data_IF_282237744966
#
_entry.id   IF_282237744966
#
_cell.length_a   1.000
_cell.length_b   1.000
_cell.length_c   1.000
_cell.angle_alpha   90.00
_cell.angle_beta   90.00
_cell.angle_gamma   90.00
#
_symmetry.space_group_name_H-M   'P 1'
#
loop_
_entity.id
_entity.type
_entity.pdbx_description
1 polymer ?
#
# COMPACT_ATOMS: atom_id res chain seq x y z
N UNK A 1 -3.63 -14.93 -9.07
CA UNK A 1 -3.87 -13.78 -9.29
C UNK A 1 -5.26 -13.48 -8.41
N UNK A 2 -6.23 -13.96 -7.83
CA UNK A 2 -7.38 -13.95 -7.01
C UNK A 2 -6.46 -13.85 -5.83
N UNK A 3 -5.62 -14.13 -5.12
CA UNK A 3 -4.84 -14.08 -3.51
C UNK A 3 -4.40 -12.46 -3.68
N UNK A 4 -3.47 -12.15 -5.00
CA UNK A 4 -3.24 -10.36 -5.05
C UNK A 4 -4.68 -9.77 -5.04
N UNK A 5 -5.44 -10.07 -5.43
CA UNK A 5 -6.37 -9.34 -5.56
C UNK A 5 -7.35 -9.12 -4.21
N UNK A 6 -7.69 -10.14 -3.61
CA UNK A 6 -8.34 -10.25 -2.16
C UNK A 6 -7.32 -9.59 -1.18
N UNK A 7 -5.92 -9.68 -1.22
CA UNK A 7 -4.99 -8.47 -0.37
C UNK A 7 -5.24 -7.32 -0.53
N UNK A 8 -4.94 -7.08 -2.17
CA UNK A 8 -5.27 -5.59 -2.30
C UNK A 8 -6.55 -4.82 -1.79
N UNK A 9 -7.70 -5.54 -2.12
CA UNK A 9 -8.69 -5.20 -1.76
C UNK A 9 -9.07 -5.27 -0.19
N UNK A 10 -8.70 -6.23 0.21
CA UNK A 10 -8.64 -6.19 2.13
C UNK A 10 -7.64 -5.09 2.80
N UNK A 11 -6.83 -4.89 1.95
CA UNK A 11 -5.50 -3.84 2.56
C UNK A 11 -5.76 -2.24 1.91
N UNK A 12 -6.83 -2.12 0.94
CA UNK A 12 -7.52 -1.03 0.06
C UNK A 12 -8.67 -0.75 1.72
N UNK A 13 -9.42 -1.61 1.63
CA UNK A 13 -10.47 -1.39 2.93
C UNK A 13 -10.45 -0.73 3.93
N UNK A 14 -8.73 -1.65 4.55
CA UNK A 14 -8.25 -1.40 5.91
C UNK A 14 -7.58 0.27 6.03
N UNK A 15 -7.22 0.53 5.23
CA UNK A 15 -6.92 1.86 4.72
C UNK A 15 -7.71 3.29 4.73
N UNK A 16 -9.09 2.94 4.26
CA UNK A 16 -10.15 3.93 4.43
C UNK A 16 -10.39 3.60 5.37
N UNK A 17 -10.53 2.53 6.42
CA UNK A 17 -11.33 2.94 7.63
C UNK A 17 -10.08 3.84 8.30
N UNK A 18 -9.14 3.28 8.70
CA UNK A 18 -7.77 3.76 9.08
C UNK A 18 -7.59 5.26 8.88
N UNK A 19 -7.70 6.10 7.65
CA UNK A 19 -7.17 6.84 7.21
C UNK A 19 -8.02 8.30 8.30
N UNK A 20 -9.12 8.07 8.25
CA UNK A 20 -9.78 9.36 9.41
C UNK A 20 -9.17 9.35 10.18
N UNK A 21 -8.83 8.06 11.31
CA UNK A 21 -8.25 7.98 12.58
C UNK A 21 -6.94 8.47 12.68
N UNK A 22 -6.27 8.48 11.43
CA UNK A 22 -4.97 8.53 11.44
C UNK A 22 -4.34 10.48 10.91
N UNK A 23 -5.33 10.60 9.92
CA UNK A 23 -5.57 12.26 9.33
C UNK A 23 -5.61 13.33 10.24
N UNK A 24 -6.57 12.69 11.87
CA UNK A 24 -6.91 13.54 12.98
C UNK A 24 -6.63 12.92 13.92
N UNK A 25 -4.93 12.67 14.55
CA UNK A 25 -4.63 12.10 15.56
C UNK A 25 -5.12 13.43 17.10
N UNK A 26 -5.39 11.96 17.98
CA UNK A 26 -5.66 12.76 19.12
C UNK A 26 -7.66 13.08 19.50
N UNK A 27 -8.45 13.72 18.08
CA UNK A 27 -9.82 13.37 17.94
C UNK A 27 -10.21 11.69 17.78
N UNK A 28 -11.48 12.03 18.82
CA UNK A 28 -12.14 10.25 18.29
C UNK A 28 -13.28 10.18 16.75
N UNK A 29 -12.43 9.75 15.85
CA UNK A 29 -13.57 9.01 14.86
C UNK A 29 -13.94 7.55 14.88
N UNK A 30 -14.55 7.45 14.12
CA UNK A 30 -15.35 6.73 14.24
C UNK A 30 -15.46 5.53 15.36
N UNK A 31 -15.48 6.34 16.89
CA UNK A 31 -15.42 5.67 17.54
C UNK A 31 -13.98 5.02 18.12
N UNK A 32 -13.31 5.59 17.28
CA UNK A 32 -11.76 4.82 17.45
C UNK A 32 -10.84 5.92 17.59
N UNK A 33 -9.96 6.03 18.68
CA UNK A 33 -8.74 7.04 18.63
C UNK A 33 -7.50 6.83 18.60
N UNK A 34 -6.96 7.13 17.69
CA UNK A 34 -5.39 7.08 17.80
C UNK A 34 -4.88 7.40 18.52
N UNK A 35 -4.18 6.97 19.69
CA UNK A 35 -3.45 7.32 20.87
C UNK A 35 -1.93 7.85 20.56
N UNK A 36 -1.06 8.00 19.40
CA UNK A 36 0.50 7.58 18.86
C UNK A 36 0.25 9.43 18.84
N UNK A 37 1.25 9.29 18.42
CA UNK A 37 1.96 10.73 17.88
C UNK A 37 1.86 11.38 16.45
N UNK A 38 1.45 12.41 15.97
CA UNK A 38 1.28 13.06 14.69
C UNK A 38 2.19 12.33 14.12
N UNK A 39 3.52 12.11 14.02
CA UNK A 39 4.67 11.86 13.34
C UNK A 39 4.39 10.14 13.57
N UNK A 40 4.00 9.68 14.53
CA UNK A 40 3.59 8.06 13.86
C UNK A 40 2.45 7.60 13.11
N UNK A 41 1.33 8.75 13.00
CA UNK A 41 0.32 8.57 12.02
C UNK A 41 0.41 8.76 11.13
N UNK A 42 1.39 9.67 10.35
CA UNK A 42 2.16 9.73 9.06
C UNK A 42 2.81 8.66 8.81
N UNK A 43 3.55 8.15 9.46
CA UNK A 43 4.78 7.00 9.12
C UNK A 43 3.72 5.98 9.06
N UNK A 44 2.38 5.87 9.39
CA UNK A 44 1.70 4.70 9.22
C UNK A 44 0.87 4.43 7.69
N UNK A 45 0.87 6.19 7.48
CA UNK A 45 -0.56 6.37 6.47
C UNK A 45 0.75 6.56 5.12
N UNK A 46 2.48 6.70 5.32
CA UNK A 46 3.19 6.29 4.46
C UNK A 46 3.05 5.03 4.22
N UNK A 47 3.30 4.06 4.90
CA UNK A 47 3.21 2.84 5.08
C UNK A 47 2.70 2.09 4.02
N UNK A 48 1.17 2.10 4.53
CA UNK A 48 -0.06 2.22 4.24
C UNK A 48 0.03 2.25 2.70
N UNK A 49 0.19 3.96 2.14
CA UNK A 49 0.20 4.13 0.36
C UNK A 49 1.09 3.45 -0.05
N UNK A 50 2.27 2.88 0.54
CA UNK A 50 2.99 2.26 -0.32
C UNK A 50 2.92 0.92 -0.74
N UNK A 51 2.15 0.15 0.45
CA UNK A 51 1.67 -1.49 -0.18
C UNK A 51 0.66 -1.36 -0.59
N UNK A 52 -0.07 -0.45 -0.93
CA UNK A 52 -1.46 0.20 -1.61
C UNK A 52 -0.92 -0.07 -3.45
N UNK A 53 0.17 1.36 -3.47
CA UNK A 53 0.71 1.73 -4.37
C UNK A 53 1.62 -0.08 -5.03
N UNK A 54 2.57 -0.59 -4.23
CA UNK A 54 3.51 -2.05 -5.07
C UNK A 54 1.89 -2.72 -4.88
N UNK A 55 0.50 -3.35 -3.97
CA UNK A 55 -0.10 -3.94 -4.84
C UNK A 55 -0.90 -3.46 -6.05
N UNK A 56 -1.41 -2.44 -6.43
CA UNK A 56 -1.80 -1.99 -7.04
C UNK A 56 -0.89 -2.37 -8.42
N UNK A 57 0.07 -1.63 -8.35
CA UNK A 57 1.07 -2.30 -9.34
C UNK A 57 1.70 -3.89 -10.14
N UNK A 58 1.92 -4.95 -8.99
CA UNK A 58 1.46 -6.20 -8.88
C UNK A 58 1.11 -6.74 -9.83
N UNK A 59 -0.67 -6.46 -9.09
CA UNK A 59 -2.05 -6.74 -9.39
C UNK A 59 -2.49 -6.42 -11.09
N UNK A 60 -1.61 -5.47 -11.38
CA UNK A 60 -1.95 -4.51 -12.64
C UNK A 60 -0.90 -5.41 -13.80
N UNK A 61 0.10 -5.66 -13.62
CA UNK A 61 1.14 -6.20 -14.07
C UNK A 61 0.71 -8.03 -14.33
N UNK A 62 0.17 -8.66 -13.25
CA UNK A 62 -0.70 -9.73 -12.99
C UNK A 62 -1.79 -10.10 -14.01
N UNK A 63 -2.37 -8.88 -14.22
CA UNK A 63 -3.38 -9.23 -15.14
C UNK A 63 -2.86 -9.06 -16.76
N UNK A 64 -1.92 -8.36 -16.49
CA UNK A 64 -1.35 -8.03 -18.07
C UNK A 64 -0.54 -9.35 -18.48
N UNK A 65 -0.07 -9.99 -17.41
CA UNK A 65 0.42 -11.56 -17.53
C UNK A 65 -0.44 -11.90 -17.48
N UNK A 66 -1.73 -12.55 -17.62
CA UNK A 66 -2.85 -13.16 -17.54
C UNK A 66 -2.88 -12.91 -18.76
N UNK A 67 -3.31 -12.06 -19.29
CA UNK A 67 -4.09 -11.59 -21.04
C UNK A 67 -2.83 -11.55 -21.99
N UNK A 68 -1.78 -11.27 -21.80
CA UNK A 68 -0.59 -11.39 -22.83
C UNK A 68 -0.05 -12.90 -22.82
N UNK A 69 0.09 -13.88 -22.13
CA UNK A 69 0.77 -14.74 -21.80
C UNK A 69 2.45 -14.92 -21.43
N UNK A 70 2.92 -13.42 -22.02
CA UNK A 70 4.33 -13.35 -21.66
C UNK A 70 4.75 -13.03 -20.95
N UNK A 71 5.56 -13.81 -19.92
CA UNK A 71 6.38 -13.11 -19.11
C UNK A 71 7.48 -12.05 -19.55
N UNK A 72 7.40 -10.86 -18.96
CA UNK A 72 8.78 -9.79 -19.39
C UNK A 72 9.92 -9.51 -18.41
N UNK A 73 11.12 -9.68 -18.67
CA UNK A 73 12.02 -9.86 -17.62
C UNK A 73 12.34 -8.07 -17.36
N UNK A 74 11.96 -7.51 -18.67
CA UNK A 74 12.07 -5.98 -17.85
C UNK A 74 10.75 -5.69 -16.73
N UNK A 75 9.95 -6.07 -16.66
CA UNK A 75 8.62 -5.53 -16.01
C UNK A 75 9.03 -6.36 -14.31
N UNK A 76 9.35 -7.11 -14.42
CA UNK A 76 10.12 -7.84 -13.33
C UNK A 76 11.28 -6.96 -12.45
N UNK A 77 12.03 -6.70 -13.39
CA UNK A 77 13.26 -5.52 -12.56
C UNK A 77 12.45 -4.29 -12.08
N UNK A 78 11.41 -4.15 -12.92
CA UNK A 78 10.49 -2.43 -12.79
C UNK A 78 9.60 -2.53 -11.37
N UNK A 79 9.13 -3.77 -11.09
CA UNK A 79 8.41 -4.42 -9.70
C UNK A 79 9.86 -4.19 -8.88
N UNK A 80 10.37 -4.70 -8.64
CA UNK A 80 11.95 -4.78 -7.90
C UNK A 80 11.87 -3.68 -7.67
N UNK A 81 12.45 -2.29 -8.64
CA UNK A 81 12.73 -1.03 -8.68
C UNK A 81 12.14 -0.37 -7.55
N UNK A 82 10.51 -0.29 -7.98
CA UNK A 82 9.07 -0.11 -7.14
C UNK A 82 9.16 -0.09 -5.87
N UNK A 83 9.37 -1.56 -5.36
CA UNK A 83 9.57 -1.83 -4.47
C UNK A 83 10.72 -1.25 -3.70
N UNK A 84 12.03 -1.55 -4.11
CA UNK A 84 13.04 -1.25 -3.61
C UNK A 84 12.89 0.43 -3.33
N UNK A 85 12.56 1.06 -4.18
CA UNK A 85 11.79 2.93 -4.07
C UNK A 85 11.33 3.25 -2.90
N UNK A 86 10.37 2.35 -2.60
CA UNK A 86 9.23 2.82 -1.43
C UNK A 86 9.71 2.16 -0.28
N UNK A 87 10.87 0.78 0.01
CA UNK A 87 11.46 0.70 0.89
C UNK A 87 12.37 1.97 0.80
N UNK A 88 13.08 2.63 0.24
CA UNK A 88 14.40 3.70 0.64
C UNK A 88 13.37 4.82 1.36
N UNK A 89 12.51 5.18 0.29
CA UNK A 89 11.59 5.96 0.84
C UNK A 89 11.13 5.50 2.74
N UNK A 90 10.45 4.23 2.98
CA UNK A 90 9.97 4.24 4.28
C UNK A 90 11.32 4.03 5.34
N UNK A 91 12.43 4.29 4.63
CA UNK A 91 13.82 4.03 5.92
C UNK A 91 14.16 6.09 6.06
N UNK A 92 13.98 6.85 5.18
CA UNK A 92 14.13 7.61 5.18
C UNK A 92 12.77 8.76 5.99
N UNK A 93 11.64 8.40 6.34
CA UNK A 93 10.63 8.94 6.81
C UNK A 93 10.50 8.08 8.12
#
# INVERSE_FOLDING_TARGET
MICGAIICGIMGYVVLDMAPSLLNPGAPSHGTRFSGTPGQARMILAIFGAVLTFGLTTLGYGLWQMFTGRRSKRVIYFVVAVAAFLLLLAYLL
#
